data_IF_303278048725
#
_entry.id   IF_303278048725
#
_cell.length_a   1.000
_cell.length_b   1.000
_cell.length_c   1.000
_cell.angle_alpha   90.00
_cell.angle_beta   90.00
_cell.angle_gamma   90.00
#
_symmetry.space_group_name_H-M   'P 1'
#
loop_
_entity.id
_entity.type
_entity.pdbx_description
1 polymer ?
#
# COMPACT_ATOMS: atom_id res chain seq x y z
N UNK A 1 -17.52 27.32 4.07
CA UNK A 1 -16.55 26.48 3.45
C UNK A 1 -15.47 26.03 4.79
N UNK A 2 -15.75 24.60 4.69
CA UNK A 2 -14.94 24.54 5.66
C UNK A 2 -13.46 24.05 4.87
N UNK A 3 -11.87 25.10 4.96
CA UNK A 3 -11.21 24.35 4.19
C UNK A 3 -10.92 22.72 5.23
N UNK A 4 -10.71 21.93 4.60
CA UNK A 4 -10.38 20.48 5.24
C UNK A 4 -8.81 20.92 4.46
N UNK A 5 -8.05 21.53 6.19
CA UNK A 5 -6.87 21.59 5.85
C UNK A 5 -6.25 20.08 6.06
N UNK A 6 -5.77 19.33 4.87
CA UNK A 6 -4.70 17.95 4.80
C UNK A 6 -3.81 18.63 5.38
N UNK A 7 -3.92 18.16 7.11
CA UNK A 7 -2.70 18.81 7.99
C UNK A 7 -1.27 17.44 7.20
N UNK A 8 -0.51 18.03 7.20
CA UNK A 8 0.69 17.59 7.12
C UNK A 8 1.12 16.00 7.76
N UNK A 9 1.06 14.93 7.46
CA UNK A 9 1.07 13.98 7.99
C UNK A 9 2.28 13.71 8.95
N UNK A 10 1.96 13.02 10.06
CA UNK A 10 3.23 12.78 11.39
C UNK A 10 4.29 12.03 10.48
N UNK A 11 5.38 11.70 11.20
CA UNK A 11 6.08 10.77 11.18
C UNK A 11 6.11 9.27 11.29
N UNK A 12 4.52 9.31 12.33
CA UNK A 12 3.88 7.68 12.68
C UNK A 12 3.78 7.94 11.98
N UNK A 13 2.20 8.53 10.57
CA UNK A 13 1.44 8.13 9.53
C UNK A 13 2.47 7.74 8.74
N UNK A 14 3.76 8.39 8.40
CA UNK A 14 4.73 7.96 7.27
C UNK A 14 5.30 6.72 7.84
N UNK A 15 5.53 6.21 8.34
CA UNK A 15 5.92 4.89 9.16
C UNK A 15 4.60 4.02 9.19
N UNK A 16 3.59 3.89 10.10
CA UNK A 16 2.35 3.37 9.06
C UNK A 16 1.88 3.02 7.76
N UNK A 17 2.30 4.36 7.30
CA UNK A 17 1.55 3.95 5.30
C UNK A 17 3.63 3.02 5.34
N UNK A 18 4.23 3.47 5.66
CA UNK A 18 5.31 2.34 4.87
C UNK A 18 5.43 0.50 5.35
N UNK A 19 4.59 0.64 6.24
CA UNK A 19 4.66 -1.00 7.32
C UNK A 19 3.40 -1.24 6.37
N UNK A 20 2.28 -0.23 5.84
CA UNK A 20 1.23 -0.96 5.43
C UNK A 20 1.82 -1.02 3.84
N UNK A 21 2.94 -0.75 3.42
CA UNK A 21 3.21 -1.33 1.92
C UNK A 21 3.89 -2.24 1.65
N UNK A 22 4.52 -2.49 3.15
CA UNK A 22 5.48 -4.13 3.25
C UNK A 22 3.87 -5.11 3.66
N UNK A 23 2.84 -5.13 3.75
CA UNK A 23 2.35 -6.06 4.34
C UNK A 23 1.37 -6.29 2.55
N UNK A 24 0.83 -5.12 2.20
CA UNK A 24 0.46 -5.33 0.89
C UNK A 24 1.20 -6.42 -0.35
N UNK A 25 2.69 -5.78 -0.32
CA UNK A 25 3.52 -6.82 -0.82
C UNK A 25 3.71 -8.41 -0.78
N UNK A 26 3.25 -8.15 0.81
CA UNK A 26 3.34 -9.98 1.62
C UNK A 26 1.94 -10.55 1.27
N UNK A 27 1.44 -9.69 1.18
CA UNK A 27 -0.20 -10.45 0.81
C UNK A 27 -0.28 -10.92 -0.68
N UNK A 28 0.32 -9.73 -1.09
CA UNK A 28 0.36 -10.15 -2.84
C UNK A 28 0.86 -11.48 -3.36
N UNK A 29 1.96 -11.63 -2.46
CA UNK A 29 3.22 -12.64 -2.68
C UNK A 29 2.35 -14.06 -1.85
N UNK A 30 1.93 -13.93 -1.11
CA UNK A 30 0.70 -15.08 -0.54
C UNK A 30 -0.34 -15.56 -1.52
N UNK A 31 -0.84 -14.23 -1.89
CA UNK A 31 -2.39 -14.79 -2.95
C UNK A 31 -1.77 -15.12 -4.32
N UNK A 32 -0.29 -14.99 -4.80
CA UNK A 32 0.52 -15.28 -6.01
C UNK A 32 0.64 -16.91 -5.22
N UNK A 33 1.64 -17.28 -4.44
CA UNK A 33 1.70 -18.67 -4.03
C UNK A 33 0.75 -19.65 -4.15
N UNK A 34 -0.69 -19.08 -3.34
CA UNK A 34 -1.82 -19.40 -2.71
C UNK A 34 -1.78 -19.79 -4.48
N UNK A 35 -2.55 -18.97 -5.53
CA UNK A 35 -3.02 -19.15 -6.71
C UNK A 35 -2.10 -20.56 -7.69
N UNK A 36 -1.04 -20.36 -7.70
CA UNK A 36 0.02 -21.28 -7.96
C UNK A 36 -0.27 -22.83 -7.76
N UNK A 37 -0.56 -22.67 -6.71
CA UNK A 37 -0.50 -24.18 -6.05
C UNK A 37 -1.77 -24.81 -5.89
N UNK A 38 -2.94 -23.83 -5.91
CA UNK A 38 -4.13 -24.45 -5.20
C UNK A 38 -4.79 -24.92 -7.00
N UNK A 39 -5.38 -25.93 -6.78
CA UNK A 39 -6.24 -27.25 -7.82
C UNK A 39 -8.01 -26.45 -7.83
N UNK A 40 -7.66 -25.50 -6.83
CA UNK A 40 -9.19 -25.00 -6.83
C UNK A 40 -9.84 -23.38 -7.63
N UNK A 41 -10.56 -23.80 -8.56
CA UNK A 41 -10.53 -22.41 -9.79
C UNK A 41 -10.79 -21.69 -8.79
N UNK A 42 -12.23 -21.57 -8.08
CA UNK A 42 -12.77 -20.67 -7.23
C UNK A 42 -11.51 -19.53 -6.81
N UNK A 43 -10.75 -20.71 -5.86
CA UNK A 43 -9.94 -20.10 -5.08
C UNK A 43 -8.63 -19.32 -5.77
N UNK A 44 -8.32 -19.98 -6.84
CA UNK A 44 -7.04 -18.75 -7.97
C UNK A 44 -8.24 -17.48 -8.72
N UNK A 45 -9.39 -17.74 -8.83
CA UNK A 45 -10.17 -16.72 -9.14
C UNK A 45 -10.21 -15.84 -8.21
N UNK A 46 -10.42 -15.76 -6.89
CA UNK A 46 -10.27 -14.90 -5.79
C UNK A 46 -8.90 -14.53 -5.65
N UNK A 47 -7.78 -15.42 -5.24
CA UNK A 47 -6.51 -15.34 -5.32
C UNK A 47 -5.84 -13.69 -6.75
N UNK A 48 -6.41 -13.97 -8.08
CA UNK A 48 -6.31 -12.76 -8.89
C UNK A 48 -6.81 -11.71 -8.71
N UNK A 49 -8.02 -12.13 -8.28
CA UNK A 49 -8.73 -10.79 -7.97
C UNK A 49 -8.06 -9.63 -6.62
N UNK A 50 -7.71 -10.84 -5.75
CA UNK A 50 -7.59 -9.76 -4.49
C UNK A 50 -6.01 -9.30 -5.21
N UNK A 51 -4.96 -9.86 -5.66
CA UNK A 51 -3.89 -9.60 -6.09
C UNK A 51 -3.89 -8.06 -7.07
N UNK A 52 -5.09 -7.91 -7.85
CA UNK A 52 -5.17 -6.79 -8.30
C UNK A 52 -5.78 -5.40 -6.91
N UNK A 53 -6.77 -6.07 -6.51
CA UNK A 53 -6.62 -5.14 -5.20
C UNK A 53 -5.57 -4.60 -4.35
N UNK A 54 -4.42 -5.49 -4.37
CA UNK A 54 -3.86 -5.41 -2.96
C UNK A 54 -2.33 -4.41 -3.80
N UNK A 55 -2.50 -4.64 -5.22
CA UNK A 55 -1.74 -4.05 -6.06
C UNK A 55 -2.03 -2.27 -6.22
N UNK A 56 -3.65 -1.99 -6.38
CA UNK A 56 -4.26 -0.89 -6.33
C UNK A 56 -4.01 -0.14 -5.36
N UNK A 57 -3.97 -0.54 -3.99
CA UNK A 57 -4.08 -0.44 -2.91
C UNK A 57 -2.00 0.33 -2.58
N UNK A 58 -1.13 -0.16 -2.81
CA UNK A 58 0.18 -0.23 -2.48
C UNK A 58 0.28 0.52 -3.64
N UNK A 59 -0.14 1.05 -4.96
CA UNK A 59 0.08 2.01 -5.55
C UNK A 59 -0.48 3.31 -4.97
N UNK A 60 -1.70 3.39 -4.47
CA UNK A 60 -1.68 4.06 -3.78
C UNK A 60 -1.56 4.76 -2.65
N UNK A 61 -0.67 4.01 -1.49
CA UNK A 61 -0.20 4.37 -0.44
C UNK A 61 1.45 4.88 -1.26
N UNK A 62 2.08 4.54 -2.12
CA UNK A 62 3.22 5.02 -2.96
C UNK A 62 2.98 6.21 -3.06
N UNK A 63 1.82 6.56 -3.61
CA UNK A 63 1.62 7.85 -4.50
C UNK A 63 1.09 8.93 -3.05
N UNK A 64 1.11 7.92 -1.94
CA UNK A 64 0.83 9.23 -0.92
C UNK A 64 1.96 9.56 -0.04
N UNK A 65 2.72 8.60 0.01
CA UNK A 65 4.25 8.73 0.16
C UNK A 65 5.18 9.88 -0.38
N UNK A 66 5.07 9.50 -1.70
CA UNK A 66 5.76 10.64 -2.68
C UNK A 66 5.23 12.07 -2.51
N UNK A 67 3.62 12.12 -2.37
CA UNK A 67 3.18 13.33 -1.85
C UNK A 67 3.84 14.03 -1.14
N UNK A 68 3.90 13.35 0.09
CA UNK A 68 4.42 14.05 1.23
C UNK A 68 6.41 14.07 1.13
N UNK A 69 6.81 13.22 0.58
CA UNK A 69 8.07 13.03 0.26
C UNK A 69 8.65 14.68 -0.12
N UNK A 70 7.80 15.34 -1.02
CA UNK A 70 8.39 17.06 -1.32
C UNK A 70 8.05 17.50 -0.16
N UNK A 71 7.54 17.24 1.40
CA UNK A 71 7.51 18.04 2.15
C UNK A 71 8.54 17.56 3.31
N UNK A 72 8.92 17.04 2.84
CA UNK A 72 9.85 16.68 3.91
C UNK A 72 11.21 17.65 3.83
N UNK A 73 12.05 18.03 4.65
CA UNK A 73 12.83 19.28 4.48
C UNK A 73 14.22 17.80 4.24
N UNK A 74 14.55 18.40 3.36
CA UNK A 74 15.91 17.76 2.87
C UNK A 74 16.79 18.90 3.92
N UNK A 75 17.57 18.58 4.75
CA UNK A 75 18.25 19.44 5.42
C UNK A 75 18.40 18.63 6.92
N UNK A 76 19.63 18.11 7.57
CA UNK A 76 19.43 18.04 9.07
C UNK A 76 20.46 19.38 9.22
N UNK A 77 20.12 20.05 10.39
CA UNK A 77 20.80 20.75 11.33
C UNK A 77 21.71 20.74 12.34
#
# INVERSE_FOLDING_TARGET
>A
MQSNQMQALSGKELEYIADSISNEDLLIKQLAATAGTTQNSTVQGICVQQIQSHTHHMDMLVQLLHQHQQYAPTQPQ
#
